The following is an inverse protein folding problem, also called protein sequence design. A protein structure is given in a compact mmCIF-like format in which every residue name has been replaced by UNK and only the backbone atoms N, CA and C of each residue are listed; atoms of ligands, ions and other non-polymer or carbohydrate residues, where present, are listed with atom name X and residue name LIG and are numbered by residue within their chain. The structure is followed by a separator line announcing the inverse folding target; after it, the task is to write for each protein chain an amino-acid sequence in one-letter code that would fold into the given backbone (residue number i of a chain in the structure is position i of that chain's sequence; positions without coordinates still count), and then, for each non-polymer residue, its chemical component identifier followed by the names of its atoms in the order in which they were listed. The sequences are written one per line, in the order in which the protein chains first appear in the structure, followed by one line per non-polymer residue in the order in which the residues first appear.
data_IF_272221050663
#
_entry.id   IF_272221050663
#
_cell.length_a   1.000
_cell.length_b   1.000
_cell.length_c   1.000
_cell.angle_alpha   90.00
_cell.angle_beta   90.00
_cell.angle_gamma   90.00
#
_symmetry.space_group_name_H-M   'P 1'
#
loop_
_entity.id
_entity.type
_entity.pdbx_description
1 polymer ?
#
# COMPACT_ATOMS: atom_id res chain seq x y z
N UNK A 1 25.52 0.38 -21.12
CA UNK A 1 25.17 0.19 -19.54
C UNK A 1 23.91 -0.81 -20.03
N UNK A 2 23.19 -2.33 -19.74
CA UNK A 2 22.41 -3.36 -19.88
C UNK A 2 21.35 -2.79 -19.39
N UNK A 3 20.19 -2.75 -20.62
CA UNK A 3 18.56 -2.40 -20.09
C UNK A 3 18.52 -3.09 -19.78
N UNK A 4 18.42 -3.20 -17.52
CA UNK A 4 17.42 -4.62 -17.36
C UNK A 4 15.92 -4.27 -17.46
N UNK A 5 15.80 -5.75 -17.71
CA UNK A 5 14.13 -6.34 -17.78
C UNK A 5 13.34 -5.75 -16.52
N UNK A 6 13.87 -4.82 -15.47
CA UNK A 6 13.41 -4.35 -14.56
C UNK A 6 13.36 -3.34 -14.04
N UNK A 7 12.28 -2.50 -13.57
CA UNK A 7 12.28 -1.20 -13.58
C UNK A 7 12.49 -0.60 -12.40
N UNK A 8 12.48 -1.65 -10.81
CA UNK A 8 13.51 -1.63 -9.91
C UNK A 8 14.40 -2.33 -9.09
N UNK A 9 15.18 -2.16 -8.22
CA UNK A 9 15.93 -3.26 -7.82
C UNK A 9 15.03 -4.35 -7.26
N UNK A 10 15.61 -5.34 -7.14
CA UNK A 10 14.99 -6.93 -7.06
C UNK A 10 15.48 -7.23 -5.33
N UNK A 11 14.05 -7.30 -4.82
CA UNK A 11 14.55 -7.71 -3.41
C UNK A 11 14.01 -9.30 -3.23
N UNK A 12 14.88 -10.01 -2.99
CA UNK A 12 15.02 -11.52 -3.26
C UNK A 12 15.22 -12.01 -1.75
N UNK A 13 16.31 -11.55 -1.65
CA UNK A 13 17.03 -11.72 0.05
C UNK A 13 16.63 -10.52 1.12
N UNK A 14 15.62 -11.17 1.87
CA UNK A 14 15.05 -10.65 3.22
C UNK A 14 16.42 -10.41 4.55
N UNK A 15 17.08 -11.27 4.63
CA UNK A 15 17.87 -11.34 5.61
C UNK A 15 18.47 -9.59 6.05
N UNK A 16 18.67 -9.53 6.94
CA UNK A 16 19.13 -8.41 7.52
C UNK A 16 18.55 -7.01 6.77
N UNK A 17 17.81 -7.22 5.79
CA UNK A 17 16.54 -5.97 5.70
C UNK A 17 15.72 -5.42 6.11
N UNK A 18 15.83 -4.38 6.73
CA UNK A 18 15.13 -3.48 7.84
C UNK A 18 14.11 -2.99 7.13
N UNK A 19 12.65 -3.06 6.98
CA UNK A 19 11.41 -2.59 6.76
C UNK A 19 10.50 -2.07 7.68
N UNK A 20 9.99 -1.32 7.13
CA UNK A 20 8.35 -0.71 8.06
C UNK A 20 7.62 -0.96 7.14
N UNK A 21 6.49 -1.10 7.74
CA UNK A 21 5.28 -1.73 7.63
C UNK A 21 4.61 -0.80 8.18
N UNK A 22 3.41 0.21 7.49
CA UNK A 22 2.81 1.25 7.81
C UNK A 22 1.16 1.04 7.41
N UNK A 23 0.82 0.55 8.65
CA UNK A 23 -1.18 0.10 8.50
C UNK A 23 -1.02 -1.26 8.52
N UNK A 24 0.16 -2.15 9.88
CA UNK A 24 0.16 -3.38 9.84
C UNK A 24 -0.84 -4.04 10.72
N UNK A 25 -1.85 -3.55 11.05
CA UNK A 25 -2.83 -4.09 12.34
C UNK A 25 -3.81 -5.25 12.09
N UNK A 26 -3.54 -5.59 10.92
CA UNK A 26 -4.64 -6.35 10.06
C UNK A 26 -4.19 -6.59 8.73
N UNK A 27 -4.86 -7.59 7.73
CA UNK A 27 -4.94 -7.42 6.47
C UNK A 27 -3.27 -7.60 5.88
N UNK A 28 -2.88 -7.33 4.75
CA UNK A 28 -2.01 -6.99 3.96
C UNK A 28 -1.11 -6.74 5.17
N UNK A 29 -0.89 -5.64 5.13
CA UNK A 29 -0.15 -5.31 6.20
C UNK A 29 0.14 -6.52 7.39
N UNK A 30 -0.51 -6.83 7.90
CA UNK A 30 0.02 -7.50 9.04
C UNK A 30 0.69 -8.91 8.77
N UNK A 31 -0.05 -9.66 7.37
CA UNK A 31 0.66 -10.79 6.60
C UNK A 31 1.40 -10.67 5.81
N UNK A 32 2.03 -9.75 5.43
CA UNK A 32 3.45 -9.03 4.95
C UNK A 32 4.72 -8.56 5.88
N UNK A 33 4.10 -8.29 6.34
CA UNK A 33 5.32 -7.83 7.79
C UNK A 33 5.22 -9.37 8.23
N UNK A 34 4.28 -10.64 8.86
CA UNK A 34 4.61 -11.91 9.33
C UNK A 34 5.51 -12.50 8.02
N UNK A 35 5.13 -12.56 6.93
CA UNK A 35 5.97 -13.30 5.63
C UNK A 35 7.42 -12.63 5.96
N UNK A 36 7.81 -11.30 6.00
CA UNK A 36 9.07 -11.06 6.00
C UNK A 36 9.40 -11.48 7.34
N UNK A 37 9.48 -11.30 8.30
CA UNK A 37 9.71 -11.68 9.57
C UNK A 37 10.19 -13.22 9.12
N UNK A 38 9.45 -14.09 9.04
CA UNK A 38 9.81 -15.46 9.03
C UNK A 38 11.16 -15.63 7.74
N UNK A 39 11.32 -14.45 6.79
CA UNK A 39 12.20 -14.85 6.04
C UNK A 39 13.27 -13.57 6.40
N UNK A 40 13.46 -13.50 7.77
CA UNK A 40 14.74 -12.77 8.38
C UNK A 40 14.97 -11.68 8.15
N UNK A 41 13.97 -11.31 7.57
CA UNK A 41 13.96 -9.80 7.72
C UNK A 41 14.00 -9.11 9.30
N UNK A 42 14.07 -7.43 9.53
CA UNK A 42 14.09 -6.56 10.51
C UNK A 42 12.60 -6.06 10.45
N UNK A 43 12.06 -6.27 11.09
CA UNK A 43 10.52 -5.52 10.67
C UNK A 43 9.94 -4.54 11.58
N UNK A 44 9.87 -3.42 11.37
CA UNK A 44 9.00 -2.26 11.98
C UNK A 44 7.35 -2.55 11.90
N UNK A 45 6.22 -2.79 12.58
CA UNK A 45 4.81 -3.00 12.75
C UNK A 45 4.49 -1.29 13.07
N UNK A 46 3.98 -0.61 12.22
CA UNK A 46 3.11 0.92 12.61
C UNK A 46 1.46 0.50 12.80
N UNK A 47 0.72 0.97 13.27
CA UNK A 47 -0.78 1.53 13.60
C UNK A 47 -1.21 2.13 14.86
N UNK A 48 -2.19 2.32 14.87
CA UNK A 48 -2.61 3.22 16.40
C UNK A 48 -2.81 2.12 17.36
N UNK A 49 -3.06 0.84 16.94
CA UNK A 49 -3.37 0.35 18.29
C UNK A 49 -2.27 -0.81 18.55
N UNK A 50 -1.48 -0.44 19.72
CA UNK A 50 -0.40 -1.51 20.21
C UNK A 50 -0.70 -2.94 20.28
N UNK A 51 -1.46 -3.34 21.06
CA UNK A 51 -2.21 -4.96 20.95
C UNK A 51 -1.89 -5.48 20.46
N UNK A 52 -2.53 -4.60 19.15
CA UNK A 52 -2.59 -5.42 18.08
C UNK A 52 -1.47 -5.75 16.95
N UNK A 53 0.10 -4.65 17.47
CA UNK A 53 0.72 -4.69 16.55
C UNK A 53 1.91 -5.68 17.12
N UNK A 54 1.97 -5.64 18.79
CA UNK A 54 2.68 -6.98 19.41
C UNK A 54 2.16 -8.19 19.16
N UNK A 55 0.60 -8.60 18.69
CA UNK A 55 0.31 -10.04 18.35
C UNK A 55 0.79 -9.85 16.54
N UNK A 56 1.20 -8.80 15.97
CA UNK A 56 1.53 -9.05 14.64
C UNK A 56 2.65 -9.62 14.58
N UNK A 57 3.46 -9.44 15.55
CA UNK A 57 5.76 -9.75 15.88
C UNK A 57 5.73 -11.00 16.45
N UNK A 58 4.34 -10.96 17.30
CA UNK A 58 4.48 -12.12 18.13
C UNK A 58 5.79 -12.47 18.79
N UNK A 59 6.32 -11.79 19.30
CA UNK A 59 8.00 -11.50 20.33
C UNK A 59 8.90 -12.22 19.28
N UNK A 60 8.89 -12.33 17.79
CA UNK A 60 10.09 -12.35 17.01
C UNK A 60 10.81 -11.80 17.04
N UNK A 61 12.32 -11.67 17.26
CA UNK A 61 13.70 -11.37 17.57
C UNK A 61 13.83 -10.11 17.12
N UNK A 62 13.27 -10.10 15.70
CA UNK A 62 13.48 -8.85 14.59
C UNK A 62 12.51 -8.05 14.17
N UNK A 63 11.38 -8.14 15.19
CA UNK A 63 10.22 -7.83 15.34
C UNK A 63 9.95 -6.51 16.16
N UNK A 64 9.62 -5.33 16.38
CA UNK A 64 9.48 -3.98 16.44
C UNK A 64 7.95 -3.49 16.01
N UNK A 65 7.32 -3.72 17.53
CA UNK A 65 5.81 -2.89 17.53
C UNK A 65 6.35 -1.07 17.62
N UNK A 66 5.79 -0.11 16.82
CA UNK A 66 5.94 1.33 16.89
C UNK A 66 4.66 1.87 16.51
N UNK A 67 3.86 2.21 18.23
CA UNK A 67 2.12 2.61 17.75
C UNK A 67 2.33 3.98 17.01
N UNK A 68 1.87 4.34 15.84
CA UNK A 68 1.12 5.63 15.67
C UNK A 68 0.29 5.54 14.74
N UNK A 69 -0.08 7.05 14.64
CA UNK A 69 -1.35 7.71 14.01
C UNK A 69 -0.21 8.46 12.64
N UNK A 70 -1.10 7.65 11.41
CA UNK A 70 -0.93 8.50 9.87
C UNK A 70 -1.14 9.80 9.63
N UNK A 71 -2.01 10.21 10.41
CA UNK A 71 -2.67 11.80 10.37
C UNK A 71 -1.90 12.51 10.95
N UNK A 72 -0.56 11.98 11.97
CA UNK A 72 0.01 13.06 12.89
C UNK A 72 1.41 12.98 12.04
N UNK A 73 1.98 14.09 11.88
CA UNK A 73 3.36 14.40 10.87
C UNK A 73 3.94 14.30 12.13
N UNK A 74 3.76 14.50 13.51
CA UNK A 74 5.04 14.47 14.48
C UNK A 74 5.08 12.91 14.80
N UNK A 75 4.25 11.96 14.45
CA UNK A 75 4.56 10.58 14.52
C UNK A 75 5.63 10.09 13.58
N UNK A 76 5.09 10.49 12.61
CA UNK A 76 5.83 9.99 11.45
C UNK A 76 7.74 9.89 11.53
N UNK A 77 8.09 11.38 12.14
CA UNK A 77 8.85 12.03 12.22
C UNK A 77 9.63 11.20 13.57
N UNK A 78 8.95 11.18 14.71
CA UNK A 78 9.08 10.37 16.22
C UNK A 78 9.97 9.21 15.62
N UNK A 79 8.52 8.89 14.79
CA UNK A 79 9.27 6.91 14.22
C UNK A 79 10.35 6.42 13.41
N UNK A 80 10.44 7.38 12.54
CA UNK A 80 11.34 7.13 11.78
C UNK A 80 12.47 7.65 12.33
N UNK A 81 13.22 8.68 13.31
CA UNK A 81 14.19 8.85 13.85
C UNK A 81 14.45 7.90 14.69
N UNK A 82 13.52 7.18 15.85
CA UNK A 82 13.72 5.76 16.60
C UNK A 82 14.18 4.87 15.78
N UNK A 83 13.68 4.53 14.77
CA UNK A 83 14.33 3.79 13.60
C UNK A 83 15.58 4.02 13.14
N UNK A 84 15.81 5.35 12.59
CA UNK A 84 17.28 5.27 11.83
C UNK A 84 18.39 5.10 13.35
N UNK A 85 18.01 6.04 14.55
CA UNK A 85 18.67 5.40 15.73
C UNK A 85 18.98 4.17 15.98
N UNK A 86 18.16 2.83 15.88
CA UNK A 86 17.86 1.83 16.24
C UNK A 86 18.81 0.45 15.31
N UNK A 87 18.51 0.99 13.98
CA UNK A 87 18.62 0.48 12.81
C UNK A 87 19.67 0.90 11.92
N UNK A 88 20.31 2.14 12.19
CA UNK A 88 20.90 2.72 11.43
C UNK A 88 20.45 3.39 9.65
N UNK A 89 18.86 3.12 9.48
CA UNK A 89 18.01 3.57 8.60
C UNK A 89 17.03 2.56 8.04
N UNK A 90 15.91 2.86 6.90
CA UNK A 90 15.00 1.74 7.09
C UNK A 90 15.61 1.59 5.28
N UNK A 91 15.47 -0.16 4.62
CA UNK A 91 15.31 -0.03 3.53
C UNK A 91 14.51 0.09 2.55
N UNK A 92 13.22 -0.95 3.15
CA UNK A 92 12.05 -0.30 2.75
C UNK A 92 10.64 0.17 3.38
N UNK A 93 10.10 0.78 3.03
CA UNK A 93 8.83 1.60 3.68
C UNK A 93 7.58 0.82 2.98
N UNK A 94 6.92 0.38 3.67
CA UNK A 94 5.13 0.05 2.99
C UNK A 94 4.17 1.35 3.66
N UNK A 95 3.49 2.09 2.39
CA UNK A 95 2.38 2.11 3.09
C UNK A 95 1.29 1.47 2.51
N UNK A 96 1.04 1.03 3.88
CA UNK A 96 -0.58 -0.17 3.74
C UNK A 96 -1.51 0.71 4.48
N UNK A 97 -1.61 1.72 5.61
CA UNK A 97 -2.79 2.26 6.39
C UNK A 97 -3.20 2.59 4.89
N UNK A 98 -4.66 2.31 4.90
CA UNK A 98 -5.96 3.10 4.82
C UNK A 98 -7.20 2.71 5.32
N UNK A 99 -8.24 3.60 4.97
CA UNK A 99 -9.31 3.49 5.56
C UNK A 99 -10.39 3.16 4.11
N UNK A 100 -11.31 2.15 4.38
CA UNK A 100 -12.92 2.35 3.58
C UNK A 100 -14.09 1.98 4.33
N UNK A 101 -14.38 2.79 3.81
CA UNK A 101 -16.33 2.50 3.80
C UNK A 101 -16.91 2.73 2.47
N UNK A 102 -17.96 1.60 2.10
CA UNK A 102 -18.55 1.79 0.43
C UNK A 102 -19.93 2.93 0.88
N UNK A 103 -19.61 3.91 0.13
CA UNK A 103 -20.04 5.28 -0.16
C UNK A 103 -20.57 5.40 -1.50
N UNK A 104 -21.93 5.86 -1.56
CA UNK A 104 -22.14 6.04 -2.46
C UNK A 104 -22.63 7.63 -2.58
N UNK A 105 -22.33 8.74 -3.63
CA UNK A 105 -21.60 9.86 -3.94
C UNK A 105 -22.49 10.86 -3.05
N UNK A 106 -24.44 10.71 -3.28
CA UNK A 106 -25.10 11.76 -2.18
C UNK A 106 -24.82 10.94 -0.65
N UNK A 107 -23.94 10.13 -0.23
CA UNK A 107 -23.57 9.54 1.06
C UNK A 107 -22.91 10.55 1.93
N UNK A 108 -21.60 10.31 0.91
CA UNK A 108 -20.89 11.10 1.45
C UNK A 108 -21.02 12.73 2.16
N UNK A 109 -20.39 12.49 3.35
CA UNK A 109 -20.05 13.86 3.95
C UNK A 109 -18.80 14.76 3.86
N UNK A 110 -18.70 16.06 4.43
CA UNK A 110 -17.67 16.92 4.21
C UNK A 110 -16.44 15.93 5.20
N UNK A 111 -17.44 15.36 6.86
CA UNK A 111 -16.30 14.84 7.51
C UNK A 111 -15.41 13.72 7.07
N UNK A 112 -16.62 12.77 6.12
CA UNK A 112 -15.93 11.67 6.17
C UNK A 112 -15.26 11.90 4.80
N UNK A 113 -15.01 12.63 3.96
CA UNK A 113 -14.23 12.99 2.81
C UNK A 113 -12.86 13.39 3.68
N UNK A 114 -12.96 14.59 4.25
CA UNK A 114 -11.58 14.95 5.23
C UNK A 114 -10.86 13.59 5.81
N UNK A 115 -11.98 12.91 6.67
CA UNK A 115 -10.77 11.78 7.47
C UNK A 115 -10.33 10.36 6.63
N UNK A 116 -11.16 10.15 4.87
CA UNK A 116 -10.75 9.51 3.84
C UNK A 116 -9.83 9.73 3.59
N UNK A 117 -9.78 10.99 2.94
CA UNK A 117 -8.62 11.93 2.42
C UNK A 117 -7.30 11.91 3.27
N UNK A 118 -7.47 12.41 4.62
CA UNK A 118 -6.15 12.49 5.60
C UNK A 118 -5.80 10.99 5.65
N UNK A 119 -6.06 10.13 6.11
CA UNK A 119 -5.67 8.68 6.08
C UNK A 119 -5.19 7.99 4.96
N UNK A 120 -6.00 8.19 3.59
CA UNK A 120 -5.31 7.84 2.42
C UNK A 120 -4.54 8.39 1.85
N UNK A 121 -4.10 9.09 1.51
CA UNK A 121 -3.51 9.92 1.31
C UNK A 121 -2.35 11.71 1.81
N UNK A 122 -3.29 12.04 2.76
CA UNK A 122 -2.25 13.01 3.34
C UNK A 122 -1.07 12.46 4.40
N UNK A 123 -1.83 11.26 4.89
CA UNK A 123 -1.02 10.15 5.71
C UNK A 123 0.61 9.61 4.75
N UNK A 124 0.07 9.42 3.54
CA UNK A 124 1.37 9.01 2.54
C UNK A 124 2.54 10.37 2.47
N UNK A 125 1.80 11.62 2.44
CA UNK A 125 2.89 12.23 1.84
C UNK A 125 3.43 12.90 3.25
N UNK A 126 2.63 12.78 4.54
CA UNK A 126 3.59 12.83 6.04
C UNK A 126 4.63 12.16 6.21
N UNK A 127 4.51 10.66 5.67
CA UNK A 127 5.35 9.90 5.65
C UNK A 127 6.29 9.97 5.02
N UNK A 128 6.27 10.75 3.41
CA UNK A 128 7.14 10.95 2.68
C UNK A 128 8.05 12.01 2.84
N UNK A 129 7.70 13.04 3.80
CA UNK A 129 8.34 14.31 4.48
C UNK A 129 9.61 14.26 5.35
N UNK A 130 9.07 12.83 6.16
CA UNK A 130 9.83 12.90 7.25
C UNK A 130 11.11 11.56 6.60
N UNK A 131 10.75 10.22 5.66
CA UNK A 131 11.57 9.64 5.26
C UNK A 131 12.67 10.07 3.71
N UNK A 132 12.03 10.97 2.91
CA UNK A 132 12.79 11.05 1.86
C UNK A 132 14.19 11.90 2.00
N UNK A 133 14.51 12.67 2.83
CA UNK A 133 15.58 13.22 3.10
C UNK A 133 17.04 12.26 3.51
N UNK A 134 16.38 11.12 4.26
CA UNK A 134 17.23 10.20 4.92
C UNK A 134 17.99 9.67 3.80
N UNK A 135 16.40 8.69 2.60
CA UNK A 135 17.13 7.83 1.69
C UNK A 135 17.53 8.50 0.68
N UNK A 136 17.82 9.79 0.18
CA UNK A 136 18.04 10.65 -0.68
C UNK A 136 19.51 10.84 -0.44
N UNK A 137 19.91 11.07 1.06
CA UNK A 137 21.00 11.18 1.27
C UNK A 137 22.10 9.96 0.99
N UNK A 138 21.05 8.85 1.86
CA UNK A 138 21.65 7.55 1.09
C UNK A 138 21.95 6.96 -0.01
N UNK A 139 21.17 7.54 -0.72
CA UNK A 139 20.81 6.88 -2.42
C UNK A 139 20.62 5.65 -2.10
N UNK A 140 19.98 5.04 -1.71
CA UNK A 140 19.47 3.99 -1.43
C UNK A 140 18.03 3.89 -0.42
N UNK A 141 17.36 2.66 -0.86
CA UNK A 141 16.30 1.99 -0.20
C UNK A 141 14.94 1.77 -1.06
N UNK A 142 13.74 1.47 -0.92
CA UNK A 142 12.50 1.98 -1.83
C UNK A 142 11.62 2.32 -0.63
N UNK A 143 10.05 2.97 -1.44
CA UNK A 143 9.09 2.81 -1.01
C UNK A 143 7.87 1.90 -2.29
N UNK A 144 7.15 1.20 -0.89
CA UNK A 144 5.80 0.90 -1.35
C UNK A 144 4.69 1.10 -1.10
N UNK A 145 4.12 1.42 -2.22
CA UNK A 145 2.53 2.17 -2.22
C UNK A 145 1.53 1.39 -2.63
N UNK A 146 0.46 0.63 -1.46
CA UNK A 146 -0.28 0.17 -1.34
C UNK A 146 -1.69 1.16 -1.68
N UNK A 147 -1.82 0.70 -2.78
CA UNK A 147 -3.28 1.56 -4.12
C UNK A 147 -4.17 0.78 -3.40
N UNK A 148 -4.93 0.46 -4.87
CA UNK A 148 -5.85 -0.32 -5.52
C UNK A 148 -6.38 -0.46 -6.83
N UNK A 149 -7.04 -1.94 -7.40
CA UNK A 149 -7.71 -2.04 -8.19
C UNK A 149 -9.14 -0.75 -8.90
N UNK A 150 -9.12 -0.40 -7.15
CA UNK A 150 -10.19 0.61 -7.43
C UNK A 150 -9.93 2.23 -7.98
N UNK A 151 -8.54 1.90 -7.76
CA UNK A 151 -7.53 3.52 -8.55
C UNK A 151 -7.54 3.38 -10.15
N UNK A 152 -8.06 2.43 -10.70
CA UNK A 152 -7.66 2.41 -11.81
C UNK A 152 -8.89 3.29 -12.79
N UNK A 153 -10.29 2.81 -11.99
CA UNK A 153 -11.26 3.55 -12.68
C UNK A 153 -12.40 3.92 -11.67
N UNK A 154 -13.82 4.72 -11.72
CA UNK A 154 -14.60 4.84 -10.70
C UNK A 154 -15.30 4.15 -10.48
N UNK A 155 -15.25 2.74 -9.67
CA UNK A 155 -16.16 2.00 -9.11
C UNK A 155 -17.07 2.54 -8.51
N UNK A 156 -18.33 1.78 -8.76
CA UNK A 156 -19.30 1.71 -7.53
C UNK A 156 -19.46 1.48 -5.93
N UNK A 157 -20.04 2.56 -4.93
CA UNK A 157 -19.85 2.47 -3.85
C UNK A 157 -18.29 2.80 -3.46
N UNK A 158 -17.52 3.23 -4.04
CA UNK A 158 -16.13 3.77 -4.26
C UNK A 158 -16.24 5.63 -3.95
N UNK A 159 -17.18 5.89 -3.39
CA UNK A 159 -16.86 7.11 -3.99
C UNK A 159 -16.10 8.37 -3.02
N UNK A 160 -15.49 7.90 -2.22
CA UNK A 160 -13.95 8.50 -1.61
C UNK A 160 -12.97 7.36 -2.14
N UNK A 161 -13.00 6.18 -1.77
CA UNK A 161 -12.00 5.25 -1.57
C UNK A 161 -11.33 5.49 -3.12
N UNK A 162 -12.52 5.65 -4.11
CA UNK A 162 -11.62 5.22 -5.41
C UNK A 162 -10.94 6.12 -5.62
N UNK A 163 -10.91 7.45 -5.31
CA UNK A 163 -10.47 9.10 -6.19
C UNK A 163 -8.56 8.80 -4.76
N UNK A 164 -8.71 8.31 -3.43
CA UNK A 164 -8.08 8.72 -3.08
C UNK A 164 -7.09 7.22 -3.47
N UNK A 165 -7.12 6.07 -4.39
CA UNK A 165 -6.60 5.54 -4.40
C UNK A 165 -5.61 5.34 -5.89
N UNK A 166 -6.54 6.57 -7.15
CA UNK A 166 -6.28 6.76 -8.21
C UNK A 166 -5.29 8.04 -7.88
N UNK A 167 -5.30 8.68 -7.28
CA UNK A 167 -3.75 9.96 -7.00
C UNK A 167 -2.94 8.81 -5.65
N UNK A 168 -3.18 7.93 -5.18
CA UNK A 168 -1.87 7.11 -4.92
C UNK A 168 -1.34 6.47 -5.83
N UNK A 169 -1.66 6.12 -7.13
CA UNK A 169 -1.56 5.68 -8.15
C UNK A 169 -0.57 6.68 -8.83
N UNK A 170 -0.93 7.86 -9.22
CA UNK A 170 -0.23 8.94 -10.68
C UNK A 170 0.90 9.09 -8.95
N UNK A 171 0.74 9.40 -7.84
CA UNK A 171 1.94 9.95 -6.65
C UNK A 171 2.92 8.32 -7.35
N UNK A 172 2.90 7.62 -6.89
CA UNK A 172 3.68 6.43 -7.25
C UNK A 172 4.62 6.60 -8.38
N UNK A 173 3.92 6.86 -9.76
CA UNK A 173 4.12 7.71 -10.99
C UNK A 173 4.70 8.30 -10.82
N UNK A 174 4.72 9.58 -10.29
CA UNK A 174 5.56 11.22 -10.16
C UNK A 174 7.14 10.72 -9.27
N UNK A 175 6.28 9.79 -7.93
CA UNK A 175 8.00 9.24 -6.99
C UNK A 175 9.08 8.35 -8.15
N UNK A 176 8.58 7.08 -8.75
CA UNK A 176 9.41 6.89 -10.05
C UNK A 176 9.91 7.80 -10.77
N UNK A 177 9.43 8.71 -11.52
CA UNK A 177 9.91 9.40 -12.39
C UNK A 177 11.16 10.89 -11.95
N UNK A 178 10.70 10.93 -10.46
CA UNK A 178 11.60 11.64 -9.96
C UNK A 178 12.78 10.98 -9.07
N UNK A 179 12.75 9.90 -8.35
CA UNK A 179 13.38 9.08 -7.67
C UNK A 179 14.09 8.34 -8.30
N UNK A 180 13.91 7.48 -9.38
CA UNK A 180 14.67 6.43 -9.61
C UNK A 180 16.20 6.59 -9.83
N UNK A 181 16.21 7.88 -10.32
CA UNK A 181 17.76 8.34 -10.67
C UNK A 181 18.60 8.62 -9.48
N UNK A 182 17.48 8.67 -8.20
CA UNK A 182 18.50 8.53 -6.73
C UNK A 182 18.67 7.46 -6.35
N UNK A 183 18.58 6.41 -6.72
CA UNK A 183 18.87 5.20 -6.39
C UNK A 183 17.74 4.53 -5.72
N UNK A 184 16.43 5.09 -5.78
CA UNK A 184 15.12 4.74 -4.64
C UNK A 184 14.54 4.07 -5.23
N UNK A 185 13.94 2.59 -5.11
CA UNK A 185 12.75 1.68 -6.01
C UNK A 185 11.64 2.12 -5.20
N UNK A 186 10.92 2.30 -6.45
CA UNK A 186 9.09 3.02 -5.81
C UNK A 186 8.33 1.54 -6.23
N UNK A 187 7.69 0.92 -5.74
CA UNK A 187 6.80 -0.24 -5.80
C UNK A 187 5.14 0.63 -6.02
N UNK A 188 4.89 0.34 -6.58
CA UNK A 188 3.12 0.47 -6.94
C UNK A 188 2.42 -1.33 -6.51
N UNK A 189 1.56 -1.07 -5.43
CA UNK A 189 0.55 -2.19 -5.14
C UNK A 189 -0.57 -2.20 -5.24
N UNK A 190 -1.21 -2.77 -6.37
CA UNK A 190 -2.61 -2.62 -6.72
C UNK A 190 -3.52 -3.85 -6.36
N UNK A 191 -4.03 -4.28 -5.37
CA UNK A 191 -4.33 -5.59 -4.90
C UNK A 191 -6.34 -5.07 -4.97
N UNK A 192 -6.72 -6.47 -5.63
CA UNK A 192 -8.21 -6.44 -6.09
C UNK A 192 -8.60 -6.69 -4.42
N UNK A 193 -9.65 -7.85 -4.43
CA UNK A 193 -10.19 -7.74 -3.08
C UNK A 193 -9.45 -8.88 -2.17
N UNK A 194 -9.15 -8.21 -0.87
CA UNK A 194 -8.70 -9.26 -0.20
C UNK A 194 -9.14 -9.15 1.18
N UNK A 195 -9.38 -10.55 1.31
CA UNK A 195 -10.21 -10.72 2.82
C UNK A 195 -9.70 -10.08 4.18
N UNK A 196 -10.31 -8.82 4.49
CA UNK A 196 -9.97 -8.37 5.69
C UNK A 196 -11.02 -7.59 6.14
N UNK A 197 -10.44 -7.01 7.33
CA UNK A 197 -11.89 -5.85 8.34
C UNK A 197 -12.50 -4.99 6.97
N UNK A 198 -11.74 -4.53 6.22
CA UNK A 198 -12.52 -4.06 5.43
C UNK A 198 -13.18 -3.91 4.13
N UNK A 199 -12.77 -5.48 3.46
CA UNK A 199 -13.47 -5.66 2.80
C UNK A 199 -14.84 -6.56 3.33
N UNK A 200 -14.80 -6.92 4.64
CA UNK A 200 -16.27 -7.30 5.26
C UNK A 200 -17.52 -6.39 5.47
N UNK A 201 -17.06 -5.20 5.10
CA UNK A 201 -18.13 -3.54 4.98
C UNK A 201 -18.86 -4.27 3.30
N UNK A 202 -18.43 -5.04 2.89
CA UNK A 202 -18.99 -4.96 1.45
C UNK A 202 -20.45 -5.79 1.46
N UNK A 203 -21.26 -5.48 0.76
CA UNK A 203 -22.24 -6.34 1.12
C UNK A 203 -22.89 -7.12 -0.46
N UNK A 204 -21.79 -6.62 -1.25
CA UNK A 204 -22.00 -7.75 -2.59
C UNK A 204 -20.58 -8.85 -2.55
N UNK A 205 -20.84 -9.45 -3.60
CA UNK A 205 -20.05 -10.88 -3.47
C UNK A 205 -18.69 -10.01 -4.08
N UNK A 206 -17.69 -10.31 -3.38
CA UNK A 206 -16.60 -9.48 -4.22
C UNK A 206 -15.58 -10.97 -5.14
N UNK A 207 -15.58 -10.63 -6.51
CA UNK A 207 -15.06 -11.24 -7.46
C UNK A 207 -13.78 -11.97 -7.32
N UNK A 208 -12.97 -13.03 -7.27
CA UNK A 208 -11.88 -13.44 -7.39
C UNK A 208 -10.82 -12.78 -5.62
N UNK A 209 -11.72 -12.86 -4.42
CA UNK A 209 -11.11 -12.99 -3.22
C UNK A 209 -10.18 -13.38 -2.58
N UNK A 210 -9.24 -13.18 -2.43
CA UNK A 210 -8.03 -14.01 -2.06
C UNK A 210 -7.71 -13.74 -0.62
N UNK A 211 -7.21 -14.63 -0.07
CA UNK A 211 -6.68 -14.29 1.46
C UNK A 211 -5.28 -13.54 1.65
N UNK A 212 -5.37 -12.45 2.58
CA UNK A 212 -3.87 -11.66 3.13
C UNK A 212 -2.72 -12.49 2.81
N UNK A 213 -2.80 -13.65 3.50
CA UNK A 213 -1.28 -14.62 3.03
C UNK A 213 -0.89 -15.07 1.61
N UNK A 214 -1.98 -15.05 0.68
CA UNK A 214 -1.67 -14.90 -0.56
C UNK A 214 -1.55 -13.91 -1.42
N UNK A 215 -1.79 -12.31 -0.62
CA UNK A 215 -1.48 -11.42 -1.21
C UNK A 215 -0.17 -11.13 -0.63
N UNK A 216 0.63 -10.93 0.41
CA UNK A 216 1.38 -11.59 0.90
C UNK A 216 2.82 -11.72 0.38
N UNK A 217 2.21 -13.01 -0.36
CA UNK A 217 3.13 -14.06 -1.53
C UNK A 217 3.49 -13.03 -2.62
N UNK A 218 2.34 -12.86 -3.09
CA UNK A 218 2.14 -12.13 -4.89
C UNK A 218 3.04 -10.77 -4.71
N UNK A 219 2.66 -10.05 -3.46
CA UNK A 219 3.85 -8.94 -3.17
C UNK A 219 5.56 -9.13 -3.53
N UNK A 220 5.04 -10.14 -2.26
CA UNK A 220 7.18 -10.75 -2.07
C UNK A 220 7.49 -11.28 -3.51
N UNK A 221 6.55 -11.89 -4.31
CA UNK A 221 7.09 -12.34 -5.54
C UNK A 221 7.37 -10.86 -6.53
N UNK A 222 6.26 -10.05 -6.44
CA UNK A 222 6.73 -8.60 -7.02
C UNK A 222 8.03 -8.30 -7.24
N UNK A 223 8.33 -7.91 -5.93
CA UNK A 223 9.20 -7.36 -5.19
C UNK A 223 10.52 -8.20 -5.47
N UNK A 224 10.74 -9.73 -6.13
CA UNK A 224 11.61 -10.45 -6.15
C UNK A 224 11.77 -10.23 -7.97
N UNK A 225 10.49 -9.91 -8.50
CA UNK A 225 10.83 -9.36 -9.74
C UNK A 225 11.84 -7.97 -10.11
N UNK A 226 11.53 -7.18 -8.81
CA UNK A 226 11.82 -5.76 -9.44
C UNK A 226 10.55 -5.24 -10.18
N UNK A 227 9.27 -5.59 -10.23
CA UNK A 227 8.25 -5.02 -11.22
C UNK A 227 7.92 -3.66 -10.05
N UNK A 228 8.07 -2.31 -11.06
CA UNK A 228 7.01 -1.13 -10.74
C UNK A 228 6.03 -1.10 -10.25
N UNK A 229 4.99 -1.90 -11.05
CA UNK A 229 3.29 -2.42 -10.80
C UNK A 229 3.17 -4.00 -9.83
N UNK A 230 2.35 -4.07 -8.48
CA UNK A 230 2.51 -5.48 -8.58
C UNK A 230 0.80 -5.17 -7.94
N UNK A 231 -0.02 -6.65 -9.14
CA UNK A 231 -1.19 -6.13 -9.14
C UNK A 231 -1.52 -7.65 -8.92
N UNK A 232 -2.76 -7.62 -8.12
CA UNK A 232 -3.06 -9.38 -7.91
C UNK A 232 -4.55 -8.69 -7.34
N UNK A 233 -5.59 -9.92 -7.73
CA UNK A 233 -5.89 -11.00 -8.76
C UNK A 233 -5.25 -10.87 -9.87
N UNK A 234 -4.25 -10.99 -10.75
CA UNK A 234 -3.90 -10.72 -12.27
C UNK A 234 -5.16 -10.74 -13.24
N UNK A 235 -6.30 -11.44 -13.25
CA UNK A 235 -7.32 -11.78 -13.89
C UNK A 235 -8.35 -10.60 -13.46
N UNK A 236 -8.78 -10.21 -12.56
CA UNK A 236 -9.40 -9.64 -11.67
C UNK A 236 -8.62 -8.06 -12.06
N UNK A 237 -7.39 -7.50 -11.41
CA UNK A 237 -6.80 -6.74 -11.64
C UNK A 237 -6.67 -6.02 -13.52
N UNK A 238 -6.25 -7.00 -14.20
CA UNK A 238 -5.92 -6.40 -15.38
C UNK A 238 -7.54 -6.52 -16.33
N UNK A 239 -8.63 -7.32 -16.16
CA UNK A 239 -10.14 -7.01 -16.31
C UNK A 239 -10.67 -5.30 -16.18
N UNK A 240 -10.29 -5.42 -14.48
CA UNK A 240 -10.22 -3.71 -14.47
C UNK A 240 -9.83 -2.68 -15.10
N UNK A 241 -8.61 -2.98 -15.17
CA UNK A 241 -7.46 -1.89 -16.42
C UNK A 241 -7.81 -1.81 -17.66
N UNK A 242 -8.30 -3.23 -18.25
CA UNK A 242 -8.79 -3.04 -19.44
C UNK A 242 -9.82 -2.17 -20.07
N UNK A 243 -10.86 -2.05 -18.62
CA UNK A 243 -12.11 -1.65 -18.99
C UNK A 243 -11.92 0.30 -18.89
N UNK A 244 -10.97 0.30 -17.35
CA UNK A 244 -10.12 1.61 -18.18
C UNK A 244 -9.67 2.49 -18.79
N UNK A 245 -9.36 1.62 -20.20
CA UNK A 245 -8.42 1.82 -21.05
C UNK A 245 -9.99 2.30 -22.20
N UNK A 246 -10.55 2.23 -22.19
CA UNK A 246 -11.78 2.08 -23.34
C UNK A 246 -12.48 2.91 -22.93
N UNK A 247 -12.88 3.51 -24.42
CA UNK A 247 -13.56 5.08 -24.58
C UNK A 247 -14.61 5.28 -23.84
N UNK A 248 -15.12 6.58 -22.94
CA UNK A 248 -15.84 6.60 -21.83
C UNK A 248 -17.65 6.21 -22.67
N UNK A 249 -17.89 6.21 -23.41
CA UNK A 249 -19.14 5.39 -23.91
C UNK A 249 -19.23 4.37 -23.84
N UNK A 250 -18.48 3.39 -23.47
CA UNK A 250 -18.09 2.05 -23.17
C UNK A 250 -18.16 1.71 -21.84
N UNK A 251 -16.83 2.03 -21.15
CA UNK A 251 -16.23 2.12 -19.76
C UNK A 251 -17.86 2.73 -18.85
N UNK A 252 -18.23 4.02 -19.22
CA UNK A 252 -19.47 4.57 -18.20
C UNK A 252 -20.56 3.63 -18.42
N UNK A 253 -20.59 3.52 -19.80
CA UNK A 253 -22.14 2.52 -20.13
C UNK A 253 -22.20 0.54 -19.53
N UNK A 254 -20.88 0.36 -18.69
CA UNK A 254 -20.79 -1.34 -18.44
C UNK A 254 -20.32 -1.11 -16.05
N UNK A 255 -19.64 0.67 -16.25
CA UNK A 255 -20.13 0.86 -14.85
C UNK A 255 -21.44 1.31 -14.47
N UNK A 256 -22.38 1.97 -15.17
CA UNK A 256 -23.94 2.26 -14.66
C UNK A 256 -24.67 0.69 -14.95
N UNK A 257 -24.39 -0.06 -15.14
CA UNK A 257 -24.57 -1.74 -15.61
C UNK A 257 -24.42 -2.12 -13.82
N UNK A 258 -23.56 -1.77 -13.95
CA UNK A 258 -22.64 -2.31 -12.69
C UNK A 258 -23.02 -1.35 -10.92
N UNK A 259 -23.33 -0.45 -11.27
CA UNK A 259 -23.92 0.19 -9.98
C UNK A 259 -25.59 -0.17 -10.16
N UNK A 260 -25.83 -0.42 -10.76
CA UNK A 260 -27.41 -1.03 -10.65
C UNK A 260 -27.89 -2.41 -10.14
N UNK A 261 -27.03 -3.19 -9.88
CA UNK A 261 -26.14 -4.42 -9.45
C UNK A 261 -25.94 -4.65 -8.34
N UNK A 262 -25.28 -3.81 -7.68
CA UNK A 262 -24.28 -3.37 -6.43
C UNK A 262 -25.28 -2.56 -4.78
#
# INVERSE_FOLDING_TARGET
MGFGLHLNPRLRDWRDKRVWVVGASSGIGAALARALLDKGAWVAVSARRPEVLHAVVAGHPNGVALPMDVNRPSDWTATHHALCQAWQGVDLVVFCAAEYRPLRPWQVSAEEAHHTIETNLCGVYYGLDAILPTMLAQRSGGLAIVASAAGYIGLPNAALYGPTKAALINLAEVLYAELHGHGLGIYLINPGFVKSRLTALNAFKMPALITPETAARDILAGFARGSFEIAFPLRFTRAVRLVSLLPYRISLGLLQRLARTS
#
